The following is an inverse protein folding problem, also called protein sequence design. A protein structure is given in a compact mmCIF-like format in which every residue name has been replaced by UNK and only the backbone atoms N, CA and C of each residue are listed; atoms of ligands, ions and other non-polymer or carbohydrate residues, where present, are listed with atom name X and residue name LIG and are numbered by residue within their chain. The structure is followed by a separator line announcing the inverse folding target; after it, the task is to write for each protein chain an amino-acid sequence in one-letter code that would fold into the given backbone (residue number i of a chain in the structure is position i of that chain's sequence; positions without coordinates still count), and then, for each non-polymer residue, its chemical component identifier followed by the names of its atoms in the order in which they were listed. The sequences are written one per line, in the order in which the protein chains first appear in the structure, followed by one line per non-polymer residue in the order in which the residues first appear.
data_IF_685148001924
#
_entry.id   IF_685148001924
#
_cell.length_a   1.000
_cell.length_b   1.000
_cell.length_c   1.000
_cell.angle_alpha   90.00
_cell.angle_beta   90.00
_cell.angle_gamma   90.00
#
_symmetry.space_group_name_H-M   'P 1'
#
loop_
_entity.id
_entity.type
_entity.pdbx_description
1 polymer ?
#
# COMPACT_ATOMS: atom_id res chain seq x y z
N UNK A 1 9.72 5.22 -3.43
CA UNK A 1 10.08 4.55 -2.75
C UNK A 1 11.04 3.30 -3.99
N UNK A 2 10.82 3.64 -5.48
CA UNK A 2 11.65 2.17 -6.33
C UNK A 2 13.41 2.22 -5.89
N UNK A 3 13.48 3.37 -6.15
CA UNK A 3 15.29 3.33 -5.42
C UNK A 3 15.59 2.85 -4.25
N UNK A 4 15.11 2.62 -3.84
CA UNK A 4 15.57 2.53 -2.18
C UNK A 4 15.63 0.94 -2.24
N UNK A 5 14.08 0.72 -2.65
CA UNK A 5 14.28 -1.03 -3.05
C UNK A 5 15.35 -2.00 -3.90
N UNK A 6 15.26 -0.87 -4.59
CA UNK A 6 16.33 -1.47 -5.85
C UNK A 6 18.02 -1.88 -5.22
N UNK A 7 17.97 -0.76 -4.35
CA UNK A 7 19.55 -0.12 -3.58
C UNK A 7 19.82 -1.86 -2.57
N UNK A 8 18.77 -1.62 -1.74
CA UNK A 8 18.21 -2.73 -0.53
C UNK A 8 18.57 -4.31 -1.13
N UNK A 9 17.75 -4.60 -2.53
CA UNK A 9 17.61 -5.89 -3.25
C UNK A 9 19.15 -6.06 -3.55
N UNK A 10 19.75 -5.00 -4.28
CA UNK A 10 21.22 -5.77 -4.98
C UNK A 10 22.15 -5.35 -3.48
N UNK A 11 22.23 -4.77 -2.12
CA UNK A 11 22.88 -5.05 -1.00
C UNK A 11 22.50 -6.69 -0.06
N UNK A 12 21.25 -7.28 -1.25
CA UNK A 12 21.51 -8.59 -0.62
C UNK A 12 20.10 -9.32 -0.06
N UNK A 13 19.41 -7.90 0.24
CA UNK A 13 18.13 -7.96 1.28
C UNK A 13 17.16 -8.93 -0.16
N UNK A 14 16.72 -9.70 0.77
CA UNK A 14 15.56 -10.70 0.04
C UNK A 14 14.12 -10.68 0.62
N UNK A 15 14.29 -10.14 1.89
CA UNK A 15 12.81 -9.64 2.36
C UNK A 15 11.90 -8.13 2.39
N UNK A 16 11.99 -7.41 0.48
CA UNK A 16 11.81 -6.34 0.49
C UNK A 16 10.27 -6.92 -0.16
N UNK A 17 9.00 -6.00 0.65
CA UNK A 17 7.83 -5.99 0.11
C UNK A 17 7.28 -4.43 -0.29
N UNK A 18 6.99 -4.51 -1.17
CA UNK A 18 6.32 -3.41 -1.88
C UNK A 18 4.55 -3.56 -2.20
N UNK A 19 3.94 -1.82 -1.60
CA UNK A 19 2.69 -2.13 -2.19
C UNK A 19 1.96 -0.84 -2.37
N UNK A 20 1.02 -0.68 -3.55
CA UNK A 20 0.42 0.72 -3.80
C UNK A 20 -1.18 0.33 -3.47
N UNK A 21 -1.13 1.32 -2.37
CA UNK A 21 -2.73 1.83 -1.92
C UNK A 21 -3.69 2.40 -2.82
N UNK A 22 -4.51 1.78 -3.32
CA UNK A 22 -5.48 2.85 -4.27
C UNK A 22 -7.23 2.21 -3.80
N UNK A 23 -7.68 2.82 -2.74
CA UNK A 23 -8.74 2.40 -2.49
C UNK A 23 -8.84 4.09 -1.47
N UNK A 24 -10.11 4.43 -1.57
CA UNK A 24 -11.08 5.84 -1.11
C UNK A 24 -12.25 4.99 -0.19
N UNK A 25 -11.59 5.60 1.37
CA UNK A 25 -12.53 4.87 2.33
C UNK A 25 -14.07 5.44 2.25
N UNK A 26 -15.41 4.83 2.48
CA UNK A 26 -16.27 5.84 2.72
C UNK A 26 -16.58 6.99 3.22
N UNK A 27 -15.78 7.08 4.45
CA UNK A 27 -15.47 7.87 5.61
C UNK A 27 -14.79 8.60 5.18
N UNK A 28 -14.67 9.23 4.09
CA UNK A 28 -13.44 9.86 3.48
C UNK A 28 -13.50 11.74 4.02
N UNK A 29 -14.43 12.11 4.35
CA UNK A 29 -14.76 13.22 4.96
C UNK A 29 -14.44 13.14 6.26
N UNK A 30 -14.11 12.05 6.86
CA UNK A 30 -13.55 12.15 8.23
C UNK A 30 -12.15 12.46 8.65
N UNK A 31 -11.27 11.78 7.29
CA UNK A 31 -9.80 11.99 7.05
C UNK A 31 -9.62 13.19 6.57
N UNK A 32 -10.40 13.93 6.02
CA UNK A 32 -9.82 14.93 5.15
C UNK A 32 -10.63 16.53 5.56
N UNK A 33 -11.60 16.12 6.81
CA UNK A 33 -12.72 17.19 7.07
C UNK A 33 -13.68 17.84 5.35
N UNK A 34 -14.07 18.31 5.71
CA UNK A 34 -15.55 18.79 4.69
C UNK A 34 -15.27 19.90 3.82
N UNK A 35 -14.05 20.80 4.61
CA UNK A 35 -13.68 21.68 4.29
C UNK A 35 -12.60 21.54 2.63
N UNK A 36 -13.13 22.38 1.41
CA UNK A 36 -12.45 22.58 0.11
C UNK A 36 -10.93 22.60 -0.15
N UNK A 37 -10.13 22.40 0.78
CA UNK A 37 -8.62 22.86 0.92
C UNK A 37 -8.20 21.30 0.27
N UNK A 38 -8.74 20.30 0.30
CA UNK A 38 -8.16 19.32 -0.41
C UNK A 38 -9.13 18.21 -1.11
N UNK A 39 -9.60 18.92 -2.35
CA UNK A 39 -10.95 18.75 -2.81
C UNK A 39 -10.77 17.58 -3.72
N UNK A 40 -9.30 16.67 -3.83
CA UNK A 40 -8.74 15.95 -5.15
C UNK A 40 -9.30 14.50 -4.24
N UNK A 41 -8.88 14.69 -2.87
CA UNK A 41 -8.79 13.74 -2.18
C UNK A 41 -10.43 13.10 -1.44
N UNK A 42 -11.68 13.04 -2.26
CA UNK A 42 -12.70 13.12 -2.66
C UNK A 42 -13.04 11.46 -3.80
N UNK A 43 -11.93 12.25 -4.87
CA UNK A 43 -11.46 11.01 -5.90
C UNK A 43 -10.73 10.66 -6.13
N UNK A 44 -9.45 11.16 -5.26
CA UNK A 44 -8.34 10.02 -5.92
C UNK A 44 -7.70 9.96 -4.22
N UNK A 45 -6.93 8.73 -3.70
CA UNK A 45 -6.40 8.38 -2.93
C UNK A 45 -5.22 9.32 -2.23
N UNK A 46 -5.50 10.49 -1.25
CA UNK A 46 -4.53 10.81 -0.71
C UNK A 46 -3.44 10.45 0.13
N UNK A 47 -2.27 11.48 0.65
CA UNK A 47 -1.56 10.77 1.79
C UNK A 47 -2.10 10.32 3.31
N UNK A 48 -2.31 9.15 3.60
CA UNK A 48 -2.67 8.51 5.21
C UNK A 48 -3.92 8.37 5.05
N UNK A 49 -4.63 7.82 3.19
CA UNK A 49 -5.93 7.19 3.27
C UNK A 49 -5.36 5.87 3.80
N UNK A 50 -4.94 5.22 3.80
CA UNK A 50 -4.28 4.09 4.07
C UNK A 50 -4.14 3.56 5.55
N UNK A 51 -4.17 4.43 6.59
CA UNK A 51 -4.05 4.40 7.76
C UNK A 51 -5.32 3.49 8.37
N UNK A 52 -6.53 3.54 8.28
CA UNK A 52 -7.38 3.09 8.99
C UNK A 52 -7.49 1.76 8.30
N UNK A 53 -7.30 1.16 7.33
CA UNK A 53 -7.10 -0.14 7.29
C UNK A 53 -6.04 -0.80 7.88
N UNK A 54 -4.62 -0.15 8.07
CA UNK A 54 -3.85 -0.61 8.51
C UNK A 54 -4.03 -0.87 9.95
N UNK A 55 -4.73 0.16 10.93
CA UNK A 55 -4.05 0.44 12.12
C UNK A 55 -5.97 -0.09 12.58
N UNK A 56 -6.56 -0.49 12.13
CA UNK A 56 -7.80 -1.34 12.16
C UNK A 56 -7.94 0.20 13.75
N UNK A 57 -8.63 0.96 14.05
CA UNK A 57 -8.36 1.59 15.34
C UNK A 57 -9.63 1.72 15.91
N UNK A 58 -9.61 0.84 17.09
CA UNK A 58 -10.99 -0.43 17.34
C UNK A 58 -11.53 1.09 18.16
N UNK A 59 -12.57 1.64 17.69
CA UNK A 59 -13.44 2.88 18.44
C UNK A 59 -13.03 3.87 17.96
N UNK A 60 -12.19 4.37 16.92
CA UNK A 60 -12.53 5.65 16.55
C UNK A 60 -14.46 6.17 16.14
N UNK A 61 -15.10 6.35 16.70
CA UNK A 61 -16.25 6.64 16.76
C UNK A 61 -16.77 7.36 15.46
N UNK A 62 -16.25 7.99 14.93
CA UNK A 62 -16.38 8.17 13.52
C UNK A 62 -16.32 7.44 12.63
N UNK A 63 -15.12 7.05 12.29
CA UNK A 63 -14.84 6.13 11.32
C UNK A 63 -15.09 4.44 10.94
N UNK A 64 -16.61 4.55 10.81
CA UNK A 64 -17.36 3.56 10.11
C UNK A 64 -17.13 2.43 9.37
N UNK A 65 -16.51 1.16 8.77
CA UNK A 65 -15.88 0.95 7.96
C UNK A 65 -17.31 0.02 7.74
N UNK A 66 -17.56 0.09 6.64
CA UNK A 66 -18.25 -1.08 5.72
C UNK A 66 -17.92 -2.88 5.88
N UNK A 67 -18.57 -3.59 5.82
CA UNK A 67 -18.28 -4.99 5.80
C UNK A 67 -17.51 -5.53 4.74
N UNK A 68 -17.25 -4.62 3.70
CA UNK A 68 -16.11 -5.08 2.72
C UNK A 68 -14.97 -3.87 2.98
N UNK A 69 -15.18 -2.87 3.77
CA UNK A 69 -13.98 -2.28 3.94
C UNK A 69 -12.85 -2.47 5.61
N UNK A 70 -13.87 -3.10 6.06
CA UNK A 70 -13.46 -4.59 7.51
C UNK A 70 -12.49 -5.39 6.98
N UNK A 71 -13.40 -6.68 5.99
CA UNK A 71 -12.86 -7.13 5.30
C UNK A 71 -11.34 -7.32 4.69
N UNK A 72 -11.44 -5.71 3.98
CA UNK A 72 -9.98 -5.20 3.06
C UNK A 72 -9.33 -5.04 4.83
N UNK A 73 -9.51 -4.11 5.40
CA UNK A 73 -8.78 -3.59 6.43
C UNK A 73 -8.19 -5.22 7.22
N UNK A 74 -8.97 -6.34 7.68
CA UNK A 74 -8.37 -7.15 8.27
C UNK A 74 -6.98 -7.87 7.66
N UNK A 75 -7.62 -8.29 5.97
CA UNK A 75 -6.78 -8.21 4.87
C UNK A 75 -5.13 -7.36 5.03
N UNK A 76 -5.62 -6.34 5.28
CA UNK A 76 -4.06 -5.43 5.42
C UNK A 76 -3.21 -6.05 6.74
N UNK A 77 -4.44 -6.17 7.59
CA UNK A 77 -3.79 -6.18 9.08
C UNK A 77 -3.19 -7.84 9.24
N UNK A 78 -3.34 -8.42 8.76
CA UNK A 78 -3.17 -9.91 8.63
C UNK A 78 -1.63 -9.40 8.01
N UNK A 79 -1.65 -9.37 6.85
CA UNK A 79 0.11 -9.08 5.69
C UNK A 79 0.73 -8.39 6.86
N UNK A 80 0.38 -7.32 7.37
CA UNK A 80 1.26 -6.10 8.17
C UNK A 80 1.91 -7.07 9.23
N UNK A 81 0.58 -7.29 10.36
CA UNK A 81 1.22 -7.99 11.48
C UNK A 81 2.03 -9.27 11.40
N UNK A 82 1.78 -9.82 9.92
CA UNK A 82 2.65 -11.35 9.63
C UNK A 82 4.26 -10.87 9.11
N UNK A 83 4.51 -9.62 8.46
CA UNK A 83 5.29 -9.21 7.99
C UNK A 83 6.25 -8.75 9.51
N UNK A 84 5.48 -7.98 10.43
CA UNK A 84 5.95 -7.49 11.68
C UNK A 84 6.53 -8.99 12.92
N UNK A 85 5.79 -10.27 12.67
CA UNK A 85 6.26 -11.21 13.46
C UNK A 85 7.41 -12.20 12.74
N UNK A 86 7.69 -11.98 11.26
CA UNK A 86 8.34 -13.10 10.26
C UNK A 86 9.46 -12.64 9.59
N UNK A 87 9.28 -11.50 8.96
CA UNK A 87 10.09 -10.84 7.91
C UNK A 87 8.95 -11.02 6.92
N UNK A 88 8.15 -12.02 7.18
CA UNK A 88 7.22 -12.39 5.76
C UNK A 88 5.68 -12.36 5.58
N UNK A 89 5.16 -10.81 4.84
CA UNK A 89 4.14 -10.70 5.08
C UNK A 89 2.38 -11.77 4.89
N UNK A 90 3.20 -12.96 4.18
CA UNK A 90 2.04 -13.78 4.00
C UNK A 90 2.13 -15.32 4.95
N UNK A 91 0.85 -15.65 5.03
CA UNK A 91 0.48 -17.02 5.73
C UNK A 91 -0.89 -17.65 4.87
N UNK A 92 -0.78 -18.78 5.83
CA UNK A 92 -2.24 -19.78 5.35
C UNK A 92 -3.66 -18.88 5.65
N UNK A 93 -3.31 -17.67 7.16
CA UNK A 93 -4.37 -16.78 7.47
C UNK A 93 -4.34 -15.72 6.80
N UNK A 94 -3.87 -15.66 5.86
CA UNK A 94 -4.41 -14.32 5.26
C UNK A 94 -4.41 -14.32 3.89
N UNK A 95 -5.76 -13.60 3.21
CA UNK A 95 -6.65 -13.72 1.70
C UNK A 95 -5.58 -13.58 0.77
N UNK A 96 -6.03 -14.17 -0.34
CA UNK A 96 -5.51 -14.05 -1.59
C UNK A 96 -5.67 -12.37 -2.40
N UNK A 97 -4.33 -12.23 -2.87
CA UNK A 97 -3.17 -12.76 -3.17
C UNK A 97 -2.07 -12.83 -2.27
N UNK A 98 -1.10 -13.47 -2.68
CA UNK A 98 0.63 -13.27 -2.11
C UNK A 98 0.95 -12.14 -2.01
N UNK A 99 1.71 -11.46 -1.32
CA UNK A 99 2.19 -10.24 -1.69
C UNK A 99 3.44 -10.97 -1.71
N UNK A 100 3.53 -10.63 -3.35
CA UNK A 100 5.44 -10.95 -3.51
C UNK A 100 6.64 -10.66 -3.05
N UNK A 101 7.62 -10.92 -2.86
CA UNK A 101 8.94 -10.44 -2.80
C UNK A 101 9.01 -9.31 -3.83
N UNK A 102 9.79 -8.19 -3.72
CA UNK A 102 10.06 -7.38 -4.59
C UNK A 102 11.36 -7.83 -5.48
N UNK A 103 11.12 -7.73 -6.64
CA UNK A 103 12.70 -7.96 -7.76
C UNK A 103 12.44 -6.74 -8.56
N UNK A 104 13.91 -6.88 -8.79
CA UNK A 104 14.64 -5.26 -9.42
C UNK A 104 14.31 -5.25 -10.98
N UNK A 105 14.07 -6.80 -11.62
CA UNK A 105 13.19 -6.42 -12.99
C UNK A 105 11.86 -6.66 -13.18
N UNK A 106 11.19 -7.07 -12.13
CA UNK A 106 9.31 -6.39 -12.15
C UNK A 106 9.40 -5.36 -11.22
N UNK A 107 9.89 -4.63 -10.64
CA UNK A 107 9.67 -3.57 -9.85
C UNK A 107 7.88 -4.09 -9.20
N UNK A 108 7.75 -5.14 -8.64
CA UNK A 108 6.46 -5.55 -8.79
C UNK A 108 5.77 -5.07 -7.64
N UNK A 109 4.66 -4.45 -7.41
CA UNK A 109 3.99 -4.21 -5.90
C UNK A 109 2.53 -4.79 -5.70
N UNK A 110 2.14 -5.66 -4.84
CA UNK A 110 1.06 -5.66 -4.53
C UNK A 110 0.31 -4.63 -4.32
N UNK A 111 -1.09 -4.68 -5.23
CA UNK A 111 -2.05 -3.11 -5.78
C UNK A 111 -3.15 -3.89 -4.68
N UNK A 112 -3.41 -2.84 -3.77
CA UNK A 112 -4.16 -2.93 -2.64
C UNK A 112 -5.77 -2.08 -3.35
N UNK A 113 -6.86 -2.66 -3.29
CA UNK A 113 -7.82 -2.00 -3.96
C UNK A 113 -8.79 -2.63 -2.99
N UNK A 114 -10.12 -3.07 -2.84
CA UNK A 114 -11.44 -3.70 -2.52
C UNK A 114 -11.76 -4.60 -3.58
N UNK A 115 -11.76 -4.59 -4.90
CA UNK A 115 -12.78 -5.08 -5.98
C UNK A 115 -11.89 -6.20 -6.52
N UNK A 116 -10.23 -5.84 -6.50
CA UNK A 116 -9.37 -6.53 -7.26
C UNK A 116 -7.91 -6.43 -6.89
N UNK A 117 -7.74 -6.53 -5.55
CA UNK A 117 -6.21 -7.30 -5.11
C UNK A 117 -5.09 -7.82 -6.22
N UNK A 118 -4.40 -7.48 -6.56
CA UNK A 118 -3.38 -7.85 -7.61
C UNK A 118 -1.84 -7.66 -7.61
N UNK A 119 -1.30 -7.14 -9.07
CA UNK A 119 -0.22 -7.07 -8.45
C UNK A 119 0.05 -5.74 -10.27
N UNK A 120 0.68 -4.55 -10.05
CA UNK A 120 1.07 -3.54 -10.47
C UNK A 120 2.65 -3.67 -10.87
N UNK A 121 3.29 -4.06 -12.03
CA UNK A 121 4.46 -3.83 -12.33
C UNK A 121 5.06 -2.29 -12.45
N UNK A 122 6.03 -1.90 -12.40
CA UNK A 122 6.86 -0.77 -12.74
C UNK A 122 5.76 0.34 -12.00
N UNK A 123 5.32 0.54 -11.22
CA UNK A 123 4.30 1.75 -10.93
C UNK A 123 4.42 2.80 -11.13
N UNK A 124 3.82 3.60 -12.41
CA UNK A 124 4.13 5.04 -12.40
C UNK A 124 5.93 5.27 -13.13
N UNK A 125 6.52 4.29 -13.67
CA UNK A 125 7.33 4.22 -14.32
C UNK A 125 7.97 5.30 -14.92
N UNK A 126 7.68 4.95 -16.80
CA UNK A 126 7.84 6.12 -17.96
C UNK A 126 6.84 6.69 -17.88
N UNK A 127 7.03 8.01 -17.59
CA UNK A 127 7.93 9.25 -17.64
C UNK A 127 8.39 9.41 -16.20
N UNK A 128 7.15 8.93 -15.14
CA UNK A 128 7.28 9.92 -13.58
C UNK A 128 8.92 9.61 -12.90
N UNK A 129 8.71 7.65 -12.56
CA UNK A 129 9.71 7.76 -11.84
C UNK A 129 11.29 7.72 -12.74
N UNK A 130 10.79 7.29 -13.71
CA UNK A 130 12.11 7.27 -14.71
C UNK A 130 12.81 8.58 -14.74
N UNK A 131 12.29 9.02 -15.06
CA UNK A 131 13.08 10.56 -15.20
C UNK A 131 13.63 10.90 -13.43
N UNK A 132 12.96 10.56 -12.28
CA UNK A 132 13.61 10.88 -11.01
C UNK A 132 14.79 9.88 -10.95
N UNK A 133 14.96 9.00 -11.57
CA UNK A 133 15.88 7.57 -11.19
C UNK A 133 17.31 8.45 -12.30
N UNK A 134 16.82 8.94 -13.34
CA UNK A 134 17.81 9.60 -14.71
C UNK A 134 18.42 11.01 -13.74
N UNK A 135 18.21 11.57 -12.71
CA UNK A 135 18.61 12.64 -11.72
C UNK A 135 19.44 12.26 -10.65
N UNK A 136 19.75 10.93 -10.22
CA UNK A 136 20.72 10.55 -9.74
C UNK A 136 20.09 10.27 -7.87
N UNK A 137 20.68 9.40 -7.26
CA UNK A 137 21.20 8.46 -6.24
C UNK A 137 22.30 8.01 -6.78
N UNK A 138 23.83 8.20 -6.62
CA UNK A 138 24.53 7.30 -6.70
C UNK A 138 24.68 6.41 -5.34
N UNK A 139 24.36 4.86 -5.52
CA UNK A 139 24.67 4.03 -4.19
C UNK A 139 25.94 3.23 -4.81
#
# INVERSE_FOLDING_TARGET
MRNMSRALTLAGNTNIYSYVFDYIIQAVELLYGTSHWAPDCYTHVCHKSEMPFVFNPPNVPTIQMTSDEETFAQSIGCRWTNFGKTGNPNSLSCTSPTWNAFTINSNTSLYLTLDTTGYVNNYRGNPFCDFWDNLGYTF
#
